data_IF_298131935194
#
_entry.id   IF_298131935194
#
_cell.length_a   1.000
_cell.length_b   1.000
_cell.length_c   1.000
_cell.angle_alpha   90.00
_cell.angle_beta   90.00
_cell.angle_gamma   90.00
#
_symmetry.space_group_name_H-M   'P 1'
#
loop_
_entity.id
_entity.type
_entity.pdbx_description
1 polymer ?
#
# COMPACT_ATOMS: atom_id res chain seq x y z
N UNK A 1 10.59 4.00 3.47
CA UNK A 1 9.75 4.13 4.32
C UNK A 1 8.64 3.09 3.89
N UNK A 2 7.67 3.79 5.39
CA UNK A 2 6.82 2.24 6.00
C UNK A 2 5.33 3.95 6.25
N UNK A 3 3.78 2.97 5.50
CA UNK A 3 2.78 3.19 5.93
C UNK A 3 2.05 2.03 6.25
N UNK A 4 1.00 2.24 7.60
CA UNK A 4 0.02 1.18 8.16
C UNK A 4 -1.04 1.84 8.08
N UNK A 5 -2.07 1.43 7.98
CA UNK A 5 -3.37 1.76 7.93
C UNK A 5 -4.54 0.47 8.01
N UNK A 6 -5.66 1.09 8.75
CA UNK A 6 -6.95 -0.10 8.96
C UNK A 6 -8.30 0.72 8.11
N UNK A 7 -8.32 -0.27 7.50
CA UNK A 7 -9.88 0.23 6.34
C UNK A 7 -10.83 -0.35 7.44
N UNK A 8 -11.65 -0.03 7.74
CA UNK A 8 -13.06 -0.72 8.45
C UNK A 8 -13.91 -0.81 7.67
N UNK A 9 -14.46 -0.04 6.12
CA UNK A 9 -15.55 -0.35 5.24
C UNK A 9 -15.14 0.94 4.13
N UNK A 10 -16.06 0.57 3.18
CA UNK A 10 -16.34 1.90 2.09
C UNK A 10 -15.47 1.26 0.69
N UNK A 11 -14.85 2.42 0.25
CA UNK A 11 -14.62 1.96 -0.96
C UNK A 11 -13.32 0.51 -1.36
N UNK A 12 -13.39 0.09 -2.16
CA UNK A 12 -12.25 -0.96 -2.19
C UNK A 12 -11.07 -0.23 -3.01
N UNK A 13 -11.20 0.84 -3.74
CA UNK A 13 -10.21 1.36 -4.07
C UNK A 13 -9.39 2.33 -3.21
N UNK A 14 -8.07 2.50 -2.92
CA UNK A 14 -7.32 3.24 -2.21
C UNK A 14 -6.40 3.89 -2.65
N UNK A 15 -6.31 5.19 -2.45
CA UNK A 15 -5.43 6.33 -3.27
C UNK A 15 -4.06 6.61 -1.65
N UNK A 16 -3.25 6.54 -2.22
CA UNK A 16 -2.66 7.05 -0.91
C UNK A 16 -1.53 8.22 -1.52
N UNK A 17 -1.53 9.45 -1.08
CA UNK A 17 -0.47 10.32 -1.63
C UNK A 17 0.27 10.05 -0.99
N UNK A 18 1.85 10.18 -1.50
CA UNK A 18 3.05 10.22 -0.99
C UNK A 18 3.52 11.36 -0.91
N UNK A 19 4.17 12.40 -0.35
CA UNK A 19 4.81 13.74 -0.70
C UNK A 19 5.54 13.47 -0.82
N UNK A 20 6.34 14.42 -1.67
CA UNK A 20 7.47 14.36 -2.38
C UNK A 20 7.70 12.96 -3.49
N UNK A 21 6.56 12.37 -4.13
CA UNK A 21 6.24 11.66 -5.06
C UNK A 21 6.23 10.20 -4.71
N UNK A 22 7.42 10.03 -3.66
CA UNK A 22 7.78 8.48 -3.46
C UNK A 22 8.39 8.16 -4.78
N UNK A 23 8.95 9.25 -5.47
CA UNK A 23 9.61 9.00 -6.44
C UNK A 23 10.39 8.25 -6.85
N UNK A 24 10.71 7.16 -7.29
CA UNK A 24 12.02 5.79 -7.39
C UNK A 24 12.11 4.91 -6.34
N UNK A 25 10.83 4.99 -5.35
CA UNK A 25 10.41 3.99 -4.33
C UNK A 25 9.54 2.95 -5.49
N UNK A 26 9.97 1.42 -4.79
CA UNK A 26 9.03 0.36 -5.49
C UNK A 26 8.05 0.18 -3.57
N UNK A 27 7.37 -0.24 -3.78
CA UNK A 27 6.20 -0.02 -2.80
C UNK A 27 5.56 -2.03 -2.87
N UNK A 28 5.96 -2.60 -1.46
CA UNK A 28 5.49 -4.01 -0.89
C UNK A 28 3.99 -3.76 -0.59
N UNK A 29 3.34 -4.07 -0.85
CA UNK A 29 1.55 -4.18 0.05
C UNK A 29 1.61 -5.48 0.56
N UNK A 30 1.77 -5.34 2.44
CA UNK A 30 1.41 -6.54 3.05
C UNK A 30 -0.37 -5.92 3.94
N UNK A 31 -1.55 -7.31 3.84
CA UNK A 31 -2.71 -7.54 4.43
C UNK A 31 -2.67 -8.37 5.40
N UNK A 32 -3.64 -7.69 6.43
CA UNK A 32 -4.21 -8.76 7.00
C UNK A 32 -5.82 -8.41 7.17
N UNK A 33 -6.23 -9.84 6.55
CA UNK A 33 -7.68 -9.99 6.87
C UNK A 33 -8.35 -10.29 7.63
N UNK A 34 -9.67 -10.90 7.02
CA UNK A 34 -10.41 -12.56 7.80
C UNK A 34 -9.62 -13.44 7.30
N UNK A 35 -9.17 -13.61 6.00
CA UNK A 35 -8.50 -14.86 5.30
C UNK A 35 -6.97 -14.59 5.22
N UNK A 36 -6.45 -13.60 5.66
CA UNK A 36 -4.76 -13.08 4.94
C UNK A 36 -4.34 -12.85 6.55
N UNK A 37 -3.38 -13.39 6.72
CA UNK A 37 -2.49 -13.03 8.09
C UNK A 37 -1.28 -12.13 7.36
N UNK A 38 -1.06 -10.79 7.43
CA UNK A 38 0.25 -10.79 6.91
C UNK A 38 0.85 -10.78 5.77
N UNK A 39 0.26 -11.14 4.73
CA UNK A 39 0.82 -11.37 3.49
C UNK A 39 1.02 -10.70 2.43
N UNK A 40 2.24 -11.08 1.73
CA UNK A 40 2.56 -9.35 0.79
C UNK A 40 1.66 -9.99 -0.47
N UNK A 41 0.54 -9.09 -1.14
CA UNK A 41 -0.12 -9.09 -1.93
C UNK A 41 0.24 -8.79 -3.26
N UNK A 42 0.85 -7.38 -3.01
CA UNK A 42 1.24 -6.86 -4.45
C UNK A 42 2.54 -6.33 -3.98
N UNK A 43 3.37 -5.76 -5.64
CA UNK A 43 4.42 -4.75 -5.98
C UNK A 43 3.96 -3.48 -7.01
N UNK A 44 3.75 -2.24 -5.87
CA UNK A 44 3.37 -1.39 -6.63
C UNK A 44 4.37 -0.25 -7.14
N UNK A 45 3.93 0.76 -7.89
CA UNK A 45 4.73 2.06 -8.19
C UNK A 45 3.74 3.28 -8.28
N UNK A 46 4.66 3.77 -7.34
CA UNK A 46 4.23 5.73 -7.72
C UNK A 46 4.10 6.35 -8.88
N UNK A 47 2.76 7.03 -9.61
CA UNK A 47 2.83 7.74 -10.03
C UNK A 47 2.44 8.87 -10.20
N UNK A 48 3.18 10.05 -10.81
CA UNK A 48 3.02 11.36 -10.19
C UNK A 48 2.52 11.54 -8.20
N UNK A 49 3.25 10.49 -7.30
CA UNK A 49 3.54 11.00 -5.74
C UNK A 49 1.86 10.05 -5.58
N UNK A 50 1.43 9.26 -6.35
CA UNK A 50 0.08 8.51 -5.82
C UNK A 50 0.37 6.98 -5.67
N UNK A 51 0.21 6.56 -4.83
CA UNK A 51 -0.05 4.87 -4.91
C UNK A 51 -1.47 4.46 -4.68
N UNK A 52 -1.69 3.70 -5.28
CA UNK A 52 -3.15 2.84 -5.68
C UNK A 52 -3.18 1.41 -5.92
N UNK A 53 -4.40 1.17 -4.94
CA UNK A 53 -4.00 -0.46 -4.48
C UNK A 53 -5.71 -0.60 -4.50
N UNK A 54 -6.15 -1.90 -4.24
CA UNK A 54 -6.94 -2.83 -3.41
C UNK A 54 -7.40 -2.79 -2.34
N UNK A 55 -7.84 -2.81 -1.83
CA UNK A 55 -8.44 -3.37 0.04
C UNK A 55 -9.85 -3.98 0.20
N UNK A 56 -9.48 -4.89 1.25
CA UNK A 56 -11.20 -5.27 1.26
C UNK A 56 -11.41 -4.59 2.74
N UNK A 57 -12.86 -4.89 2.90
CA UNK A 57 -13.77 -4.06 4.14
C UNK A 57 -12.72 -4.64 5.34
N UNK A 58 -12.61 -4.01 6.04
CA UNK A 58 -11.84 -4.95 7.30
C UNK A 58 -10.47 -4.87 7.27
N UNK A 59 -9.58 -4.69 6.66
CA UNK A 59 -8.81 -4.98 6.67
C UNK A 59 -7.49 -4.11 7.04
N UNK A 60 -6.03 -4.46 7.39
CA UNK A 60 -5.15 -3.93 8.13
C UNK A 60 -4.03 -4.05 6.88
N UNK A 61 -3.76 -2.79 6.30
CA UNK A 61 -2.47 -3.03 5.53
C UNK A 61 -1.10 -2.38 6.15
N UNK A 62 -0.14 -2.63 5.59
CA UNK A 62 1.56 -1.91 5.80
C UNK A 62 1.69 -1.72 3.95
N UNK A 63 2.54 -0.44 3.68
CA UNK A 63 3.41 -0.22 2.61
C UNK A 63 4.30 -0.36 3.37
N UNK A 64 5.56 -0.96 2.47
CA UNK A 64 6.80 -0.63 2.93
C UNK A 64 7.65 -0.55 1.11
N UNK A 65 7.76 1.37 1.63
CA UNK A 65 8.87 1.92 0.33
C UNK A 65 9.88 2.14 -0.08
N UNK A 66 10.80 1.03 -0.88
CA UNK A 66 12.30 0.69 -1.17
C UNK A 66 12.67 1.29 -2.14
N UNK A 67 13.84 1.49 -2.10
CA UNK A 67 14.91 2.13 -3.78
C UNK A 67 14.72 1.16 -4.77
N UNK A 68 14.32 2.05 -5.82
CA UNK A 68 13.81 1.07 -7.26
C UNK A 68 15.46 0.84 -7.43
N UNK A 69 16.50 1.11 -7.30
CA UNK A 69 17.74 1.01 -7.30
C UNK A 69 18.78 1.32 -6.21
N UNK A 70 19.53 -0.18 -5.97
CA UNK A 70 20.75 0.62 -5.28
C UNK A 70 21.78 1.29 -4.84
#
# INVERSE_FOLDING_TARGET
MTVVGVKLGGSNHVQLIVPDGGTGLRWSLYETTRELNCVRTEMLSAKSGLVEFGLPDEAVFTLVGEPAHP
#
